data_IF_714875907188
#
_entry.id   IF_714875907188
#
_cell.length_a   1.000
_cell.length_b   1.000
_cell.length_c   1.000
_cell.angle_alpha   90.00
_cell.angle_beta   90.00
_cell.angle_gamma   90.00
#
_symmetry.space_group_name_H-M   'P 1'
#
loop_
_entity.id
_entity.type
_entity.pdbx_description
1 polymer ?
#
# COMPACT_ATOMS: atom_id res chain seq x y z
N UNK A 1 -1.48 7.14 4.26
CA UNK A 1 -1.63 8.83 3.72
C UNK A 1 -1.20 8.78 2.07
N UNK A 2 -1.60 9.16 1.18
CA UNK A 2 -1.09 9.48 -0.22
C UNK A 2 -1.89 10.68 -0.67
N UNK A 3 -1.37 11.20 -1.66
CA UNK A 3 -1.69 12.19 -2.65
C UNK A 3 -1.92 12.15 -4.23
N UNK A 4 -2.48 12.63 -4.79
CA UNK A 4 -2.64 12.65 -5.86
C UNK A 4 -1.39 13.48 -6.61
N UNK A 5 -0.92 13.23 -7.94
CA UNK A 5 0.25 13.65 -8.59
C UNK A 5 0.44 15.29 -8.82
N UNK A 6 -0.41 15.89 -8.45
CA UNK A 6 -0.29 17.45 -8.20
C UNK A 6 -0.37 17.64 -7.01
N UNK A 7 -0.75 17.11 -5.85
CA UNK A 7 -0.85 17.32 -4.25
C UNK A 7 -2.24 18.49 -4.24
N UNK A 8 -2.74 18.20 -4.93
CA UNK A 8 -4.23 19.01 -4.50
C UNK A 8 -5.13 18.25 -3.72
N UNK A 9 -5.18 17.09 -3.71
CA UNK A 9 -5.75 15.94 -3.19
C UNK A 9 -4.85 15.39 -1.82
N UNK A 10 -5.53 14.94 -0.96
CA UNK A 10 -4.94 13.77 0.38
C UNK A 10 -5.61 13.30 0.66
N UNK A 11 -5.31 11.86 0.50
CA UNK A 11 -5.99 10.57 1.09
C UNK A 11 -5.94 9.90 2.71
N UNK A 12 -6.70 9.77 2.62
CA UNK A 12 -6.53 9.09 4.66
C UNK A 12 -7.52 8.22 5.09
N UNK A 13 -6.39 6.98 5.02
CA UNK A 13 -7.25 5.59 5.61
C UNK A 13 -6.88 5.71 6.91
N UNK A 14 -7.46 4.44 7.69
CA UNK A 14 -7.05 4.38 9.32
C UNK A 14 -7.27 2.94 9.74
N UNK A 15 -6.71 2.50 10.94
CA UNK A 15 -7.31 1.00 11.17
C UNK A 15 -8.92 1.31 11.74
N UNK A 16 -9.83 0.66 11.70
CA UNK A 16 -11.15 0.88 11.99
C UNK A 16 -12.01 1.65 11.36
N UNK A 17 -11.68 2.45 10.27
CA UNK A 17 -12.22 3.44 9.58
C UNK A 17 -13.12 2.93 8.31
N UNK A 18 -13.08 1.82 8.00
CA UNK A 18 -13.57 0.86 6.97
C UNK A 18 -14.14 2.12 5.84
N UNK A 19 -13.18 3.43 5.28
CA UNK A 19 -13.32 4.07 4.36
C UNK A 19 -12.18 4.64 4.13
N UNK A 20 -12.01 5.53 2.73
CA UNK A 20 -11.13 6.29 2.27
C UNK A 20 -11.47 7.40 2.44
N UNK A 21 -10.94 8.74 2.96
CA UNK A 21 -11.36 9.74 2.52
C UNK A 21 -10.69 10.74 1.93
N UNK A 22 -11.33 11.65 1.42
CA UNK A 22 -10.71 12.76 0.47
C UNK A 22 -10.97 14.35 1.17
N UNK A 23 -9.47 14.64 0.77
CA UNK A 23 -9.49 16.00 1.16
C UNK A 23 -8.90 16.69 -0.21
N UNK A 24 -9.57 18.03 -0.01
CA UNK A 24 -9.14 19.16 -1.39
C UNK A 24 -8.07 19.65 -0.68
N UNK A 25 -6.87 20.13 -1.14
CA UNK A 25 -5.88 21.36 -0.38
C UNK A 25 -6.32 22.26 -1.45
N UNK A 26 -6.52 23.44 -1.10
CA UNK A 26 -6.40 25.12 -1.79
C UNK A 26 -5.06 25.23 -2.27
N UNK A 27 -3.88 24.56 -1.46
CA UNK A 27 -2.47 24.75 -2.42
C UNK A 27 -2.08 23.35 -2.13
N UNK A 28 -1.25 23.23 -2.95
CA UNK A 28 -0.46 21.85 -3.22
C UNK A 28 0.34 21.38 -2.32
N UNK A 29 0.07 19.96 -1.27
CA UNK A 29 1.01 19.61 -0.38
C UNK A 29 1.08 20.26 0.95
N UNK A 30 -0.40 21.29 1.26
CA UNK A 30 0.25 21.82 2.24
C UNK A 30 -1.25 21.78 2.78
N UNK A 31 -0.99 20.31 3.94
CA UNK A 31 -2.16 19.82 4.77
C UNK A 31 -2.83 20.94 5.39
N UNK A 32 -2.36 21.91 5.77
CA UNK A 32 -3.41 23.39 6.84
C UNK A 32 -4.37 23.81 5.74
N UNK A 33 -4.61 23.64 4.21
CA UNK A 33 -5.27 24.05 3.45
C UNK A 33 -6.41 23.12 3.38
N UNK A 34 -6.05 21.95 3.88
CA UNK A 34 -7.48 21.01 3.80
C UNK A 34 -8.68 20.72 4.45
N UNK A 35 -9.55 21.75 3.79
CA UNK A 35 -11.32 21.91 4.01
C UNK A 35 -11.28 21.74 5.83
N UNK A 36 -10.73 22.46 6.70
CA UNK A 36 -11.36 22.57 8.22
C UNK A 36 -11.18 20.92 9.04
N UNK A 37 -10.77 20.39 8.34
CA UNK A 37 -10.84 19.25 9.21
C UNK A 37 -12.15 17.93 8.58
N UNK A 38 -13.24 18.53 7.77
CA UNK A 38 -14.05 17.72 7.40
C UNK A 38 -13.73 17.11 5.87
N UNK A 39 -13.37 15.77 5.66
CA UNK A 39 -14.07 15.29 4.38
C UNK A 39 -15.01 15.82 3.21
N UNK A 40 -14.30 15.74 2.35
CA UNK A 40 -14.97 16.15 1.17
C UNK A 40 -15.50 15.27 0.46
N UNK A 41 -14.79 13.99 0.11
CA UNK A 41 -15.45 13.25 -0.09
C UNK A 41 -14.75 11.62 0.53
N UNK A 42 -16.00 10.74 0.43
CA UNK A 42 -15.80 9.29 0.78
C UNK A 42 -15.47 8.33 0.36
N UNK A 43 -14.92 7.11 -0.04
CA UNK A 43 -15.00 5.67 -0.45
C UNK A 43 -15.36 5.14 0.61
N UNK A 44 -16.66 4.43 0.86
CA UNK A 44 -17.13 3.79 2.08
C UNK A 44 -16.49 1.95 1.31
N UNK A 45 -16.02 1.77 1.58
CA UNK A 45 -14.82 0.04 2.27
C UNK A 45 -16.23 -0.89 2.21
N UNK A 46 -15.97 -1.96 1.09
CA UNK A 46 -17.03 -2.97 1.33
C UNK A 46 -16.02 -4.16 1.61
N UNK A 47 -16.42 -4.63 2.69
CA UNK A 47 -15.44 -5.83 2.55
C UNK A 47 -16.36 -7.40 2.92
N UNK A 48 -17.09 -7.40 1.67
CA UNK A 48 -18.20 -8.63 1.26
C UNK A 48 -17.48 -9.79 0.94
N UNK A 49 -16.74 -10.21 1.18
CA UNK A 49 -15.46 -11.50 2.03
C UNK A 49 -15.64 -11.76 3.19
N UNK A 50 -16.11 -10.91 4.11
CA UNK A 50 -15.97 -11.52 5.49
C UNK A 50 -17.36 -10.73 6.39
N UNK A 51 -17.64 -11.24 7.60
CA UNK A 51 -18.82 -11.43 8.46
C UNK A 51 -17.72 -10.88 9.84
N UNK A 52 -18.27 -9.61 9.55
CA UNK A 52 -17.76 -8.80 10.82
C UNK A 52 -17.19 -7.28 10.26
N UNK A 53 -17.08 -5.99 11.00
CA UNK A 53 -16.82 -4.74 10.80
C UNK A 53 -15.40 -4.66 11.12
N UNK A 54 -14.33 -5.74 11.55
CA UNK A 54 -13.21 -5.52 11.46
C UNK A 54 -12.19 -5.58 11.17
N UNK A 55 -12.00 -4.75 10.27
CA UNK A 55 -11.17 -4.37 8.73
C UNK A 55 -9.65 -3.32 9.30
N UNK A 56 -8.47 -4.20 9.24
CA UNK A 56 -7.00 -3.06 9.91
C UNK A 56 -7.19 -2.74 8.92
N UNK A 57 -7.02 -1.69 8.10
CA UNK A 57 -6.61 -1.00 6.71
C UNK A 57 -4.69 -0.76 7.12
N UNK A 58 -3.80 -1.06 6.49
CA UNK A 58 -2.46 -0.80 6.98
C UNK A 58 -2.18 0.44 5.48
N UNK A 59 -2.75 0.24 4.53
CA UNK A 59 -1.38 0.85 3.75
C UNK A 59 -2.44 1.21 2.15
N UNK A 60 -2.42 1.93 2.02
CA UNK A 60 -3.52 2.82 0.70
C UNK A 60 -2.35 3.19 -0.08
N UNK A 61 -2.39 2.30 -1.83
CA UNK A 61 -1.59 3.26 -2.64
C UNK A 61 -2.60 3.08 -4.12
N UNK A 62 -2.36 4.22 -5.00
CA UNK A 62 -2.83 4.51 -6.14
C UNK A 62 -1.97 3.92 -7.37
N UNK A 63 -2.66 3.36 -8.52
CA UNK A 63 -2.15 3.25 -10.01
C UNK A 63 -1.81 4.85 -10.77
N UNK A 64 -0.97 5.19 -10.98
CA UNK A 64 -0.26 6.66 -11.45
C UNK A 64 -1.47 7.40 -12.38
N UNK A 65 -2.71 6.38 -13.01
CA UNK A 65 -3.63 7.46 -13.49
C UNK A 65 -3.99 8.08 -12.81
N UNK A 66 -4.58 7.17 -11.42
CA UNK A 66 -5.72 7.32 -10.19
C UNK A 66 -6.89 6.96 -10.36
N UNK A 67 -7.05 5.77 -11.44
CA UNK A 67 -8.11 4.93 -12.09
C UNK A 67 -8.44 3.82 -11.01
N UNK A 68 -7.57 3.61 -10.39
CA UNK A 68 -7.50 2.32 -9.22
C UNK A 68 -6.99 2.59 -7.82
N UNK A 69 -6.89 2.37 -6.97
CA UNK A 69 -6.25 1.95 -5.60
C UNK A 69 -6.24 0.90 -4.73
N UNK A 70 -5.23 0.39 -4.30
CA UNK A 70 -5.08 -0.90 -3.93
C UNK A 70 -4.75 -0.53 -1.98
N UNK A 71 -5.73 -1.28 -1.21
CA UNK A 71 -5.56 -1.55 0.20
C UNK A 71 -5.17 -2.94 0.82
N UNK A 72 -4.11 -2.55 1.84
CA UNK A 72 -3.96 -4.04 2.43
C UNK A 72 -4.64 -3.81 3.78
N UNK A 73 -5.55 -4.74 3.90
CA UNK A 73 -6.53 -5.58 4.89
C UNK A 73 -5.98 -6.24 5.53
N UNK A 74 -5.72 -6.16 6.85
CA UNK A 74 -5.18 -7.24 7.94
C UNK A 74 -6.27 -7.33 9.00
N UNK A 75 -6.53 -9.08 8.85
CA UNK A 75 -7.37 -9.23 9.77
C UNK A 75 -6.84 -10.75 10.20
N UNK A 76 -6.78 -10.64 11.86
CA UNK A 76 -6.16 -11.72 12.25
C UNK A 76 -6.85 -13.56 11.89
N UNK A 77 -8.05 -13.07 11.58
CA UNK A 77 -8.57 -14.34 11.86
C UNK A 77 -9.33 -15.02 10.26
N UNK A 78 -9.16 -14.43 9.42
CA UNK A 78 -10.01 -14.54 7.81
C UNK A 78 -9.11 -14.88 6.89
N UNK A 79 -7.22 -14.60 6.87
CA UNK A 79 -6.64 -14.07 5.85
C UNK A 79 -6.66 -12.59 5.97
N UNK A 80 -5.45 -11.99 5.02
CA UNK A 80 -5.29 -10.86 4.62
C UNK A 80 -5.47 -10.80 3.52
N UNK A 81 -5.42 -9.27 2.45
CA UNK A 81 -5.86 -9.55 1.58
C UNK A 81 -5.55 -7.83 0.79
N UNK A 82 -5.45 -7.58 -0.41
CA UNK A 82 -5.00 -6.64 -1.08
C UNK A 82 -6.28 -6.39 -2.04
N UNK A 83 -7.32 -5.62 -1.16
CA UNK A 83 -8.61 -5.22 -1.56
C UNK A 83 -8.30 -3.75 -3.09
N UNK A 84 -8.91 -4.14 -4.28
CA UNK A 84 -8.74 -3.42 -5.54
C UNK A 84 -9.84 -2.74 -5.29
N UNK A 85 -9.88 -1.47 -5.69
CA UNK A 85 -11.11 -0.16 -6.11
C UNK A 85 -11.10 0.08 -7.17
N UNK A 86 -11.80 0.35 -8.06
CA UNK A 86 -11.83 1.44 -9.41
C UNK A 86 -12.25 2.66 -8.92
N UNK A 87 -12.05 3.85 -10.04
CA UNK A 87 -12.84 4.78 -10.00
C UNK A 87 -13.26 5.22 -11.27
N UNK A 88 -14.07 6.13 -11.16
CA UNK A 88 -14.94 6.08 -12.23
C UNK A 88 -14.80 7.69 -13.04
N UNK A 89 -14.12 8.32 -11.59
CA UNK A 89 -13.37 9.66 -12.18
C UNK A 89 -12.05 9.54 -11.48
N UNK A 90 -10.84 10.17 -12.13
CA UNK A 90 -9.26 9.81 -11.48
C UNK A 90 -9.43 10.80 -10.67
N UNK A 91 -9.11 9.72 -9.21
CA UNK A 91 -8.65 10.59 -7.60
C UNK A 91 -9.85 11.15 -7.28
N UNK A 92 -11.23 10.46 -7.47
CA UNK A 92 -12.18 10.72 -6.94
C UNK A 92 -12.93 9.66 -6.59
N UNK A 93 -12.62 9.71 -4.69
CA UNK A 93 -13.46 8.77 -3.92
C UNK A 93 -14.87 8.86 -3.88
N UNK A 94 -15.87 9.82 -4.33
CA UNK A 94 -17.28 9.54 -4.72
C UNK A 94 -17.88 8.57 -5.48
N UNK A 95 -16.98 8.62 -6.59
CA UNK A 95 -16.86 7.46 -7.30
C UNK A 95 -16.31 6.11 -7.19
N UNK A 96 -16.01 5.62 -5.95
CA UNK A 96 -15.36 3.65 -5.76
C UNK A 96 -16.24 3.38 -6.02
N UNK A 97 -15.55 1.89 -6.38
CA UNK A 97 -16.46 0.49 -6.33
C UNK A 97 -15.28 -0.18 -6.09
N UNK A 98 -15.87 -1.13 -5.40
CA UNK A 98 -15.23 -2.77 -5.38
C UNK A 98 -14.64 -3.30 -6.52
N UNK A 99 -13.40 -3.83 -7.19
CA UNK A 99 -13.22 -4.89 -7.91
C UNK A 99 -13.07 -6.00 -7.46
N UNK A 100 -12.02 -6.16 -7.04
CA UNK A 100 -11.90 -7.62 -6.42
C UNK A 100 -10.25 -7.30 -5.21
N UNK A 101 -10.49 -8.85 -4.63
CA UNK A 101 -9.38 -9.05 -4.00
C UNK A 101 -8.54 -9.99 -4.30
N UNK A 102 -7.59 -9.97 -3.90
CA UNK A 102 -6.23 -10.87 -3.67
C UNK A 102 -5.63 -11.58 -2.88
N UNK A 103 -6.14 -12.88 -2.01
CA UNK A 103 -5.63 -13.52 -0.89
C UNK A 103 -4.15 -13.41 -1.03
N UNK A 104 -3.78 -13.18 0.20
CA UNK A 104 -2.62 -12.89 1.04
C UNK A 104 -2.01 -14.29 1.53
N UNK A 105 -0.97 -15.39 1.08
CA UNK A 105 -0.80 -16.62 2.16
C UNK A 105 -0.57 -16.82 3.51
N UNK A 106 -0.11 -14.81 3.45
CA UNK A 106 0.91 -15.18 5.40
C UNK A 106 0.08 -13.80 5.74
N UNK A 107 0.10 -14.12 7.20
CA UNK A 107 -1.16 -12.91 8.12
C UNK A 107 0.55 -11.69 8.18
N UNK A 108 -0.02 -10.62 8.82
CA UNK A 108 0.95 -9.62 9.34
C UNK A 108 1.06 -9.07 8.10
N UNK A 109 0.66 -8.83 6.96
CA UNK A 109 1.05 -7.97 5.49
C UNK A 109 0.70 -6.43 6.04
N UNK A 110 1.63 -5.57 6.12
CA UNK A 110 1.81 -4.01 6.41
C UNK A 110 1.65 -3.16 5.33
N UNK A 111 2.49 -3.23 3.85
CA UNK A 111 2.24 -2.16 3.08
C UNK A 111 2.47 -3.16 1.90
N UNK A 112 2.22 -2.09 0.22
CA UNK A 112 2.30 -2.84 -0.81
C UNK A 112 2.99 -1.32 -1.14
N UNK A 113 3.74 -1.80 -2.43
CA UNK A 113 4.47 -0.84 -3.34
C UNK A 113 4.45 -1.46 -4.75
N UNK A 114 4.56 -0.68 -6.22
CA UNK A 114 4.31 -1.03 -6.87
C UNK A 114 5.70 -0.92 -7.86
N UNK A 115 6.20 -1.25 -8.81
CA UNK A 115 6.91 -0.68 -10.13
C UNK A 115 6.18 0.13 -11.07
N UNK A 116 7.51 1.22 -11.15
CA UNK A 116 6.73 2.54 -12.31
C UNK A 116 5.75 2.09 -13.26
N UNK A 117 5.90 0.81 -13.57
CA UNK A 117 5.51 0.21 -15.07
C UNK A 117 4.11 -0.60 -14.90
N UNK A 118 3.96 -0.98 -12.96
CA UNK A 118 3.19 -1.59 -12.53
C UNK A 118 3.01 -3.23 -12.80
N UNK A 119 4.23 -3.46 -13.26
CA UNK A 119 4.50 -5.04 -13.79
C UNK A 119 4.93 -5.75 -12.44
N UNK A 120 5.33 -4.81 -11.44
CA UNK A 120 5.77 -5.74 -10.97
C UNK A 120 5.14 -5.21 -9.15
N UNK A 121 4.60 -6.14 -7.97
CA UNK A 121 3.91 -5.65 -7.10
C UNK A 121 5.44 -6.33 -5.62
N UNK A 122 5.27 -5.37 -4.84
CA UNK A 122 5.57 -5.36 -3.28
C UNK A 122 5.08 -5.80 -2.39
N UNK A 123 5.14 -6.76 -1.61
CA UNK A 123 4.10 -7.26 0.00
C UNK A 123 5.24 -6.83 0.82
N UNK A 124 5.08 -5.89 1.96
CA UNK A 124 5.91 -6.38 3.05
C UNK A 124 5.27 -7.21 3.91
N UNK A 125 5.74 -7.95 4.69
CA UNK A 125 5.16 -9.32 5.49
C UNK A 125 6.39 -9.63 6.92
N UNK A 126 5.37 -8.67 7.65
CA UNK A 126 5.86 -9.07 9.33
C UNK A 126 5.84 -10.73 9.51
N UNK A 127 5.57 -11.86 9.16
CA UNK A 127 5.26 -13.01 9.93
C UNK A 127 6.30 -13.35 9.80
N UNK A 128 7.03 -14.15 10.74
CA UNK A 128 8.37 -14.73 10.67
C UNK A 128 9.92 -13.63 10.66
N UNK A 129 10.51 -13.50 9.32
CA UNK A 129 11.18 -12.71 9.22
C UNK A 129 11.53 -11.44 8.68
N UNK A 130 10.21 -10.88 8.33
CA UNK A 130 10.03 -9.31 8.12
C UNK A 130 10.44 -9.41 6.43
N UNK A 131 9.85 -10.28 5.48
CA UNK A 131 9.96 -10.72 4.15
C UNK A 131 9.49 -9.35 3.29
N UNK A 132 10.56 -9.52 2.38
CA UNK A 132 9.73 -8.50 0.86
C UNK A 132 9.34 -9.97 -0.08
N UNK A 133 8.00 -9.78 -0.27
CA UNK A 133 7.29 -10.59 -1.34
C UNK A 133 7.92 -9.61 -2.84
N UNK A 134 8.17 -10.28 -3.80
CA UNK A 134 7.62 -9.48 -4.76
C UNK A 134 6.92 -10.67 -6.00
N UNK A 135 5.84 -10.13 -6.47
CA UNK A 135 5.36 -10.82 -7.43
C UNK A 135 5.56 -10.00 -8.42
N UNK A 136 5.22 -10.94 -9.71
CA UNK A 136 5.36 -10.28 -11.17
C UNK A 136 3.49 -10.71 -12.29
N UNK A 137 3.13 -9.45 -12.34
CA UNK A 137 1.78 -9.14 -12.62
C UNK A 137 2.20 -9.24 -14.59
N UNK A 138 0.53 -9.90 -15.04
CA UNK A 138 0.74 -10.20 -15.85
C UNK A 138 0.42 -8.86 -17.03
N UNK A 139 -0.29 -7.70 -16.54
CA UNK A 139 -0.78 -6.87 -16.82
C UNK A 139 -0.54 -5.63 -15.69
N UNK A 140 -0.44 -4.51 -15.97
CA UNK A 140 0.07 -3.43 -15.17
C UNK A 140 -1.23 -3.27 -14.04
N UNK A 141 -0.85 -3.00 -12.79
CA UNK A 141 -1.49 -2.95 -11.51
C UNK A 141 -3.11 -4.00 -11.81
N UNK A 142 -2.90 -5.49 -12.22
CA UNK A 142 -3.91 -6.09 -12.26
C UNK A 142 -3.62 -7.40 -11.39
N UNK A 143 -4.38 -7.39 -10.45
CA UNK A 143 -3.67 -8.32 -8.94
C UNK A 143 -4.53 -9.91 -9.35
N UNK A 144 -5.21 -10.08 -10.99
CA UNK A 144 -6.08 -11.16 -10.93
C UNK A 144 -5.41 -12.11 -11.16
N UNK A 145 -3.90 -12.74 -11.53
CA UNK A 145 -3.21 -13.57 -11.67
C UNK A 145 -1.47 -13.19 -10.95
N UNK A 146 -0.98 -13.01 -10.07
CA UNK A 146 0.08 -12.75 -9.68
C UNK A 146 1.02 -14.06 -9.24
N UNK A 147 2.65 -13.95 -9.63
CA UNK A 147 2.67 -15.20 -9.76
C UNK A 147 4.13 -14.63 -8.99
N UNK A 148 4.38 -14.95 -7.59
CA UNK A 148 5.69 -15.21 -6.81
C UNK A 148 6.80 -15.08 -7.70
N UNK A 149 7.92 -14.15 -7.64
CA UNK A 149 9.03 -14.47 -8.41
C UNK A 149 10.15 -14.45 -7.34
N UNK A 150 9.89 -13.77 -6.65
CA UNK A 150 10.86 -13.81 -4.76
C UNK A 150 10.73 -13.80 -3.92
N UNK A 151 10.91 -14.12 -3.12
CA UNK A 151 10.63 -14.17 -1.30
C UNK A 151 12.18 -13.44 -0.65
N UNK A 152 12.24 -11.89 -0.03
CA UNK A 152 13.45 -11.37 0.19
C UNK A 152 13.45 -11.48 1.64
N UNK A 153 14.36 -12.41 2.03
CA UNK A 153 14.48 -12.04 3.52
C UNK A 153 14.55 -10.92 4.44
N UNK A 154 13.89 -10.44 5.44
CA UNK A 154 13.84 -8.93 5.92
C UNK A 154 14.56 -9.23 7.07
N UNK A 155 15.47 -10.47 7.36
CA UNK A 155 16.04 -10.69 9.14
C UNK A 155 16.65 -8.98 9.47
N UNK A 156 17.66 -8.63 8.17
CA UNK A 156 17.98 -7.06 8.56
C UNK A 156 17.55 -5.98 8.83
N UNK A 157 15.82 -5.84 8.31
CA UNK A 157 14.61 -5.15 8.58
C UNK A 157 14.35 -4.89 10.11
N UNK A 158 14.38 -6.46 10.31
CA UNK A 158 14.09 -6.64 11.58
C UNK A 158 15.02 -6.62 12.56
N UNK A 159 15.98 -6.86 12.56
CA UNK A 159 17.19 -6.36 13.22
C UNK A 159 17.42 -5.16 13.70
N UNK A 160 16.71 -4.03 12.88
CA UNK A 160 16.77 -2.55 13.39
C UNK A 160 15.39 -2.14 13.78
N UNK A 161 14.63 -2.85 13.27
CA UNK A 161 13.23 -2.15 13.63
C UNK A 161 12.19 -3.37 13.63
N UNK A 162 11.62 -3.80 15.25
CA UNK A 162 11.27 -4.76 15.28
C UNK A 162 9.32 -4.63 15.12
N UNK A 163 8.35 -3.40 14.54
CA UNK A 163 7.53 -3.34 14.45
C UNK A 163 7.04 -2.46 13.53
N UNK A 164 7.89 -2.84 12.13
CA UNK A 164 7.89 -2.17 10.50
C UNK A 164 6.36 -2.00 10.16
N UNK A 165 5.56 -1.28 9.54
CA UNK A 165 4.68 -0.86 9.23
C UNK A 165 4.57 -0.44 7.35
N UNK A 166 5.88 0.27 6.93
CA UNK A 166 5.72 1.36 6.04
C UNK A 166 7.05 0.52 5.00
N UNK A 167 6.67 0.83 3.63
CA UNK A 167 7.75 0.43 2.90
C UNK A 167 7.29 1.46 1.54
N UNK A 168 8.62 1.55 1.25
CA UNK A 168 7.78 2.50 0.00
C UNK A 168 9.63 2.54 -1.05
N UNK A 169 9.59 1.88 -2.48
CA UNK A 169 10.26 2.21 -3.61
C UNK A 169 10.56 3.90 -3.76
N UNK A 170 11.92 4.19 -4.03
CA UNK A 170 12.33 5.44 -4.80
C UNK A 170 11.58 4.70 -6.24
N UNK A 171 11.60 6.67 -6.58
CA UNK A 171 10.90 6.62 -8.26
C UNK A 171 11.82 5.89 -9.31
N UNK A 172 13.13 5.38 -9.15
CA UNK A 172 14.15 4.34 -10.17
C UNK A 172 13.80 3.30 -9.40
N UNK A 173 13.73 3.12 -8.79
CA UNK A 173 13.33 1.39 -8.29
C UNK A 173 14.46 0.97 -7.16
N UNK A 174 15.91 1.85 -7.37
CA UNK A 174 16.64 1.48 -6.51
C UNK A 174 17.52 1.24 -4.53
N UNK A 175 16.53 2.09 -4.63
CA UNK A 175 15.73 2.28 -2.98
C UNK A 175 14.66 2.21 -2.23
N UNK A 176 15.02 1.47 -0.76
CA UNK A 176 13.54 0.76 -0.85
C UNK A 176 14.02 1.49 0.66
N UNK A 177 12.38 1.95 1.19
CA UNK A 177 12.83 3.08 2.54
C UNK A 177 11.72 2.15 3.54
N UNK A 178 12.01 1.59 4.89
CA UNK A 178 10.88 0.95 5.60
C UNK A 178 10.72 1.70 6.67
N UNK A 179 9.58 2.39 7.34
CA UNK A 179 9.37 2.76 8.49
C UNK A 179 8.89 2.00 9.51
N UNK A 180 8.81 1.97 11.00
CA UNK A 180 8.47 1.46 12.23
C UNK A 180 8.02 2.21 13.31
N UNK A 181 7.32 1.60 14.12
CA UNK A 181 6.85 2.25 14.89
C UNK A 181 7.44 2.11 16.44
N UNK A 182 8.53 0.88 16.44
CA UNK A 182 8.41 1.03 17.98
C UNK A 182 10.24 1.37 18.36
N UNK A 183 10.66 0.78 17.22
CA UNK A 183 12.68 1.69 17.40
C UNK A 183 12.79 3.39 16.67
N UNK A 184 11.38 3.62 16.01
CA UNK A 184 11.57 4.98 15.72
C UNK A 184 12.62 5.75 14.76
N UNK A 185 12.86 4.17 13.91
CA UNK A 185 13.95 4.51 12.66
C UNK A 185 12.98 4.81 11.38
N UNK A 186 13.90 5.15 10.38
CA UNK A 186 13.61 5.51 9.00
C UNK A 186 14.77 4.42 8.27
N UNK A 187 14.63 3.34 8.00
CA UNK A 187 15.32 2.06 7.25
C UNK A 187 15.75 2.78 5.94
N UNK A 188 16.87 2.59 5.26
CA UNK A 188 17.57 2.69 3.60
C UNK A 188 17.97 1.35 3.41
N UNK A 189 17.64 0.96 2.04
CA UNK A 189 18.23 -0.07 1.34
C UNK A 189 18.45 0.34 0.36
N UNK A 190 19.71 0.04 0.01
CA UNK A 190 19.88 -0.19 -1.63
C UNK A 190 19.65 -1.12 -1.92
N UNK A 191 19.23 -1.27 -3.44
CA UNK A 191 19.31 -2.54 -4.40
C UNK A 191 20.68 -2.46 -4.61
N UNK A 192 21.20 -3.76 -4.67
CA UNK A 192 22.71 -4.27 -5.31
C UNK A 192 22.89 -3.80 -6.72
N UNK A 193 23.79 -2.75 -6.69
CA UNK A 193 24.15 -2.88 -8.43
C UNK A 193 24.15 -3.76 -9.16
N UNK A 194 23.60 -4.02 -10.26
CA UNK A 194 23.66 -5.02 -11.39
C UNK A 194 24.85 -6.02 -11.45
N UNK A 195 25.79 -5.35 -10.67
CA UNK A 195 27.71 -5.68 -11.05
C UNK A 195 27.84 -6.53 -10.06
N UNK A 196 27.11 -6.58 -9.07
CA UNK A 196 26.91 -7.28 -7.78
C UNK A 196 25.79 -8.30 -7.59
N UNK A 197 25.52 -8.75 -8.84
CA UNK A 197 24.47 -9.81 -9.17
C UNK A 197 25.11 -11.05 -9.49
N UNK A 198 26.83 -10.97 -9.69
CA UNK A 198 27.37 -12.36 -10.33
C UNK A 198 28.51 -12.45 -9.31
N UNK A 199 28.14 -13.51 -8.55
CA UNK A 199 29.09 -14.21 -7.35
C UNK A 199 28.19 -15.80 -6.96
#
# INVERSE_FOLDING_TARGET
MEFNPDGTKMYITGIAAQKVRQFNLSTAFDVSTGGGGAAEETCELTFAHRAGDDADITNLKFNPDGTKFFIVDTHNDQGERIDVYTLSTAYDMSTCTYDSSLELPTLENRALDFSNDGKSLFVFDMTNNYSVKQYSLTSAFDLSNPTLVKDYDGTNIKAHETFAHGMVFSANGLKMFTTGGKESTCLLYTSPSPRDATL
#
